data_IF_448449729636
#
_entry.id   IF_448449729636
#
_cell.length_a   1.000
_cell.length_b   1.000
_cell.length_c   1.000
_cell.angle_alpha   90.00
_cell.angle_beta   90.00
_cell.angle_gamma   90.00
#
_symmetry.space_group_name_H-M   'P 1'
#
loop_
_entity.id
_entity.type
_entity.pdbx_description
1 polymer ?
#
# COMPACT_ATOMS: atom_id res chain seq x y z
N UNK A 1 -37.80 -21.45 22.08
CA UNK A 1 -38.39 -20.19 22.79
C UNK A 1 -38.45 -19.51 21.14
N UNK A 2 -39.54 -18.93 20.95
CA UNK A 2 -39.59 -17.73 19.90
C UNK A 2 -40.12 -16.45 20.37
N UNK A 3 -39.18 -16.00 20.95
CA UNK A 3 -39.27 -14.24 20.78
C UNK A 3 -39.31 -13.77 19.30
N UNK A 4 -40.79 -13.65 19.21
CA UNK A 4 -41.06 -13.44 17.54
C UNK A 4 -40.83 -11.88 18.26
N UNK A 5 -39.75 -11.31 17.41
CA UNK A 5 -39.75 -9.61 17.41
C UNK A 5 -40.78 -8.69 16.37
N UNK A 6 -41.56 -9.67 15.73
CA UNK A 6 -42.21 -8.97 14.43
C UNK A 6 -43.11 -7.76 15.32
N UNK A 7 -42.63 -6.53 14.65
CA UNK A 7 -43.31 -5.50 14.82
C UNK A 7 -44.35 -4.95 13.80
N UNK A 8 -45.12 -6.01 13.43
CA UNK A 8 -45.95 -6.03 12.87
C UNK A 8 -46.09 -5.33 10.84
N UNK A 9 -44.22 -5.52 10.59
CA UNK A 9 -44.47 -5.14 9.20
C UNK A 9 -43.98 -6.11 8.32
N UNK A 10 -44.65 -5.81 7.34
CA UNK A 10 -44.44 -6.52 6.17
C UNK A 10 -42.92 -7.00 5.45
N UNK A 11 -42.39 -6.27 5.64
CA UNK A 11 -40.78 -6.61 5.09
C UNK A 11 -39.44 -6.78 5.88
N UNK A 12 -39.75 -6.00 6.70
CA UNK A 12 -38.70 -6.12 7.90
C UNK A 12 -39.17 -6.00 9.58
N UNK A 13 -38.85 -7.01 10.34
CA UNK A 13 -38.64 -7.16 11.78
C UNK A 13 -37.92 -6.14 12.17
N UNK A 14 -38.17 -4.82 13.07
CA UNK A 14 -37.59 -4.22 14.08
C UNK A 14 -37.27 -4.30 15.25
N UNK A 15 -36.56 -5.27 15.78
CA UNK A 15 -36.42 -5.65 17.26
C UNK A 15 -36.01 -4.62 17.93
N UNK A 16 -35.37 -3.20 17.74
CA UNK A 16 -34.95 -1.95 17.99
C UNK A 16 -35.22 -1.09 17.13
N UNK A 17 -35.62 -0.18 17.58
CA UNK A 17 -35.40 1.02 16.68
C UNK A 17 -35.23 2.22 17.35
N UNK A 18 -34.67 3.62 17.57
CA UNK A 18 -34.45 4.49 18.11
C UNK A 18 -34.49 5.86 17.28
N UNK A 19 -34.71 6.82 17.55
CA UNK A 19 -34.65 7.89 16.85
C UNK A 19 -34.75 9.22 17.47
N UNK A 20 -33.86 10.19 16.54
CA UNK A 20 -33.71 11.55 17.34
C UNK A 20 -34.87 12.45 17.33
N UNK A 21 -34.29 13.56 18.68
CA UNK A 21 -36.16 14.50 18.40
C UNK A 21 -35.59 15.52 17.38
N UNK A 22 -34.99 15.69 16.73
CA UNK A 22 -34.80 16.76 15.27
C UNK A 22 -36.39 16.75 14.34
N UNK A 23 -36.27 18.07 13.60
CA UNK A 23 -37.06 18.76 12.65
C UNK A 23 -37.17 17.61 11.59
N UNK A 24 -36.00 16.94 11.16
CA UNK A 24 -35.31 15.34 10.65
C UNK A 24 -34.96 14.22 11.31
N UNK A 25 -35.96 13.66 11.79
CA UNK A 25 -35.41 12.73 12.81
C UNK A 25 -34.36 11.56 11.84
N UNK A 26 -33.51 11.18 12.43
CA UNK A 26 -32.34 9.96 12.40
C UNK A 26 -32.81 8.84 12.94
N UNK A 27 -33.48 8.17 12.14
CA UNK A 27 -33.39 5.98 12.17
C UNK A 27 -32.41 5.54 12.47
N UNK A 28 -31.98 4.74 14.00
CA UNK A 28 -31.27 3.84 13.79
C UNK A 28 -32.14 2.12 14.24
N UNK A 29 -31.58 1.34 13.75
CA UNK A 29 -32.32 0.38 14.09
C UNK A 29 -31.00 -1.30 13.49
N UNK A 30 -31.89 -2.38 14.38
CA UNK A 30 -31.69 -3.90 13.97
C UNK A 30 -32.75 -3.78 13.27
N UNK A 31 -32.80 -4.70 12.04
CA UNK A 31 -33.80 -5.36 11.24
C UNK A 31 -33.48 -6.62 10.60
N UNK A 32 -34.43 -6.93 10.61
CA UNK A 32 -34.32 -8.33 10.29
C UNK A 32 -35.52 -8.73 9.14
N UNK A 33 -35.04 -9.24 7.79
CA UNK A 33 -35.68 -9.43 6.48
C UNK A 33 -36.67 -10.42 6.76
N UNK A 34 -37.56 -9.99 6.60
CA UNK A 34 -38.92 -11.10 6.86
C UNK A 34 -39.75 -11.77 5.14
N UNK A 35 -38.77 -11.92 4.44
CA UNK A 35 -39.05 -12.41 2.98
C UNK A 35 -38.41 -13.89 3.07
N UNK A 36 -39.19 -14.85 2.19
CA UNK A 36 -38.52 -16.22 2.26
C UNK A 36 -37.16 -16.39 2.09
N UNK A 37 -36.77 -17.07 3.06
CA UNK A 37 -35.35 -17.84 3.02
C UNK A 37 -34.43 -18.25 1.80
N UNK A 38 -35.17 -17.68 0.37
CA UNK A 38 -34.42 -18.40 -0.69
C UNK A 38 -33.91 -17.51 -1.45
N UNK A 39 -33.78 -16.48 -1.14
CA UNK A 39 -33.01 -15.04 -1.43
C UNK A 39 -31.85 -14.78 -0.95
N UNK A 40 -30.84 -14.51 -1.58
CA UNK A 40 -29.28 -14.01 -1.31
C UNK A 40 -29.75 -12.54 -0.30
N UNK A 41 -30.91 -12.01 -0.81
CA UNK A 41 -31.24 -10.51 -0.14
C UNK A 41 -32.20 -10.26 1.28
N UNK A 42 -31.75 -11.85 1.71
CA UNK A 42 -32.42 -12.37 3.64
C UNK A 42 -31.38 -11.84 4.13
N UNK A 43 -31.28 -10.83 4.96
CA UNK A 43 -30.22 -10.71 6.08
C UNK A 43 -30.59 -9.77 6.64
N UNK A 44 -29.89 -10.37 7.84
CA UNK A 44 -29.71 -9.23 8.71
C UNK A 44 -29.05 -7.76 8.72
N UNK A 45 -29.39 -6.62 9.60
CA UNK A 45 -29.44 -5.23 8.99
C UNK A 45 -28.97 -4.65 10.25
N UNK A 46 -27.94 -3.50 10.17
CA UNK A 46 -27.68 -2.87 11.79
C UNK A 46 -26.81 -1.58 10.77
N UNK A 47 -27.98 -0.39 11.07
CA UNK A 47 -27.64 0.67 10.24
C UNK A 47 -28.45 1.81 10.78
N UNK A 48 -28.63 3.06 9.90
CA UNK A 48 -29.30 4.03 9.46
C UNK A 48 -29.99 3.76 8.56
N UNK A 49 -31.71 3.97 9.15
CA UNK A 49 -32.60 3.88 8.33
C UNK A 49 -33.12 4.77 7.40
N UNK A 50 -32.28 6.16 7.32
CA UNK A 50 -32.57 7.40 7.00
C UNK A 50 -30.82 7.84 6.33
N UNK A 51 -31.01 8.80 5.37
CA UNK A 51 -29.64 9.19 4.41
C UNK A 51 -28.52 9.81 5.54
N UNK A 52 -28.47 9.32 6.51
CA UNK A 52 -26.97 9.54 7.13
C UNK A 52 -26.20 8.40 7.40
N UNK A 53 -25.10 9.39 7.84
CA UNK A 53 -23.60 8.43 8.17
C UNK A 53 -23.97 7.00 9.07
N UNK A 54 -23.90 5.93 8.81
CA UNK A 54 -23.24 5.09 10.03
C UNK A 54 -21.72 5.13 10.62
N UNK A 55 -21.47 5.84 11.68
CA UNK A 55 -20.12 5.75 12.89
C UNK A 55 -20.34 5.18 13.73
N UNK A 56 -19.07 4.55 13.41
CA UNK A 56 -18.54 4.39 15.28
C UNK A 56 -17.13 4.73 15.78
N UNK A 57 -17.70 5.01 16.88
CA UNK A 57 -17.09 6.43 17.40
C UNK A 57 -16.32 5.48 19.11
N UNK A 58 -15.38 6.24 19.32
CA UNK A 58 -14.52 6.19 20.47
C UNK A 58 -14.24 7.76 20.82
N UNK A 59 -14.33 7.78 22.11
CA UNK A 59 -14.35 9.61 22.67
C UNK A 59 -14.47 10.14 21.95
N UNK A 60 -15.68 10.41 21.16
CA UNK A 60 -16.42 10.86 20.40
C UNK A 60 -16.00 11.46 19.04
N UNK A 61 -14.89 10.51 18.97
CA UNK A 61 -14.04 10.95 17.53
C UNK A 61 -14.83 9.75 16.63
N UNK A 62 -15.33 9.60 15.27
CA UNK A 62 -15.55 8.67 14.35
C UNK A 62 -14.41 7.98 13.64
N UNK A 63 -14.28 6.75 14.07
CA UNK A 63 -13.67 5.68 13.96
C UNK A 63 -13.52 5.28 12.46
N UNK A 64 -14.75 4.91 11.98
CA UNK A 64 -15.24 4.20 10.91
C UNK A 64 -16.85 4.67 10.64
N UNK A 65 -16.77 5.44 9.63
CA UNK A 65 -17.80 6.12 8.97
C UNK A 65 -18.05 5.43 7.56
N UNK A 66 -19.72 4.87 7.35
CA UNK A 66 -20.07 4.74 6.34
C UNK A 66 -21.19 5.61 5.94
N UNK A 67 -20.46 6.60 4.73
CA UNK A 67 -21.34 7.47 4.61
C UNK A 67 -22.63 7.31 3.87
N UNK A 68 -23.31 8.09 4.09
CA UNK A 68 -24.66 8.41 3.35
C UNK A 68 -24.72 7.91 1.71
N UNK A 69 -23.70 8.39 1.12
CA UNK A 69 -23.17 8.27 -0.22
C UNK A 69 -22.68 6.83 -0.88
N UNK A 70 -22.74 5.71 0.41
CA UNK A 70 -21.87 4.60 0.69
C UNK A 70 -20.82 4.38 0.68
N UNK A 71 -19.76 4.86 0.88
CA UNK A 71 -18.42 5.26 1.19
C UNK A 71 -18.05 4.69 2.41
N UNK A 72 -17.15 4.00 2.71
CA UNK A 72 -16.60 3.56 4.27
C UNK A 72 -15.12 4.35 4.26
N UNK A 73 -15.11 5.43 5.29
CA UNK A 73 -13.73 5.59 5.92
C UNK A 73 -13.33 4.79 6.85
N UNK A 74 -12.18 4.81 7.29
CA UNK A 74 -11.84 4.23 8.51
C UNK A 74 -10.94 5.80 9.05
N UNK A 75 -10.84 6.17 10.41
CA UNK A 75 -10.20 7.21 10.77
C UNK A 75 -10.68 9.07 9.96
N UNK A 76 -11.60 8.93 9.39
CA UNK A 76 -12.04 9.69 8.32
C UNK A 76 -13.68 10.07 8.26
N UNK A 77 -13.91 11.04 8.69
CA UNK A 77 -15.55 11.54 8.25
C UNK A 77 -15.92 11.68 6.97
N UNK A 78 -14.87 12.29 6.33
CA UNK A 78 -15.40 13.07 4.78
C UNK A 78 -14.50 11.72 3.81
N UNK A 79 -14.97 10.34 3.77
CA UNK A 79 -14.01 9.19 2.62
C UNK A 79 -14.28 10.06 0.95
N UNK A 80 -13.04 10.16 0.48
CA UNK A 80 -13.21 10.98 -1.06
C UNK A 80 -12.98 9.59 -2.24
N UNK A 81 -12.71 8.53 -1.46
CA UNK A 81 -13.08 6.82 -2.28
C UNK A 81 -13.93 6.18 -1.53
N UNK A 82 -14.01 4.80 -2.09
CA UNK A 82 -15.18 3.96 -2.07
C UNK A 82 -14.54 3.28 -0.59
N UNK A 83 -13.23 2.98 -0.38
CA UNK A 83 -13.03 2.74 0.97
C UNK A 83 -11.52 3.92 1.24
N UNK A 84 -11.58 4.90 1.74
CA UNK A 84 -10.91 5.82 2.76
C UNK A 84 -9.77 5.44 3.82
N UNK A 85 -8.75 4.68 4.37
CA UNK A 85 -8.18 4.82 5.33
C UNK A 85 -7.59 5.85 5.74
N UNK A 86 -8.19 6.75 6.76
CA UNK A 86 -7.11 7.95 7.25
C UNK A 86 -6.28 7.63 8.29
N UNK A 87 -5.15 7.92 7.80
CA UNK A 87 -3.95 8.30 9.35
C UNK A 87 -2.97 6.60 8.92
N UNK A 88 -1.76 6.42 9.36
CA UNK A 88 -0.66 5.79 9.21
C UNK A 88 -0.76 4.61 10.04
N UNK A 89 -0.45 3.54 9.75
CA UNK A 89 0.16 2.16 10.79
C UNK A 89 1.58 2.56 11.46
N UNK A 90 1.37 3.00 12.50
CA UNK A 90 3.17 3.55 13.15
C UNK A 90 2.87 2.48 13.97
N UNK A 91 4.02 1.60 13.34
CA UNK A 91 4.72 0.38 14.11
C UNK A 91 5.69 0.81 15.11
N UNK A 92 6.12 0.79 16.48
CA UNK A 92 6.83 1.50 17.28
C UNK A 92 7.77 0.16 17.56
N UNK A 93 8.92 0.02 17.09
CA UNK A 93 10.12 -0.86 16.53
C UNK A 93 10.63 -0.44 18.75
N UNK A 94 10.12 -1.40 19.38
CA UNK A 94 11.20 -1.05 20.59
C UNK A 94 12.25 -1.96 20.52
N UNK A 95 13.35 -1.40 20.29
CA UNK A 95 14.65 -1.72 19.80
C UNK A 95 15.66 -1.85 20.80
N UNK A 96 15.90 -2.69 22.18
CA UNK A 96 16.62 -2.72 22.70
C UNK A 96 18.31 -1.93 23.10
N UNK A 97 18.34 -1.37 21.59
CA UNK A 97 19.68 -0.70 21.11
C UNK A 97 19.51 0.10 20.40
N UNK A 98 20.72 0.88 19.60
CA UNK A 98 20.31 1.60 18.25
C UNK A 98 19.47 0.64 17.23
N UNK A 99 18.67 2.31 16.69
CA UNK A 99 17.79 1.74 15.73
C UNK A 99 18.39 2.54 14.15
N UNK A 100 18.94 1.64 13.20
CA UNK A 100 19.50 1.99 11.78
C UNK A 100 18.34 2.00 10.49
N UNK A 101 17.74 3.31 10.85
CA UNK A 101 16.44 3.24 9.92
C UNK A 101 17.56 4.21 8.57
N UNK A 102 17.30 3.42 7.21
CA UNK A 102 17.91 3.89 6.09
C UNK A 102 16.30 4.47 5.43
N UNK A 103 16.33 5.78 5.55
CA UNK A 103 14.95 6.74 4.68
C UNK A 103 15.71 6.84 3.21
N UNK A 104 14.62 6.99 2.56
CA UNK A 104 14.95 7.50 1.26
C UNK A 104 15.28 8.89 0.40
N UNK A 105 14.93 9.65 1.93
CA UNK A 105 14.62 10.65 1.49
C UNK A 105 16.09 11.96 1.74
N UNK A 106 16.66 11.39 2.52
CA UNK A 106 18.06 11.77 2.94
C UNK A 106 18.75 10.72 3.25
N UNK A 107 19.83 10.15 2.63
CA UNK A 107 20.83 9.05 2.75
C UNK A 107 21.71 10.04 4.48
N UNK A 108 20.77 9.62 4.90
CA UNK A 108 21.54 9.59 6.55
C UNK A 108 21.23 8.63 6.91
N UNK A 109 22.22 7.77 8.20
CA UNK A 109 21.77 7.15 9.06
C UNK A 109 21.96 8.07 9.94
N UNK A 110 20.76 7.81 11.00
CA UNK A 110 20.86 8.47 12.23
C UNK A 110 20.78 7.44 13.55
N UNK A 111 21.00 7.71 14.13
CA UNK A 111 20.85 6.76 15.55
C UNK A 111 20.19 7.39 16.17
N UNK A 112 19.15 7.28 16.67
CA UNK A 112 18.26 7.61 17.31
C UNK A 112 17.61 6.30 18.70
N UNK A 113 17.96 7.03 19.75
CA UNK A 113 17.45 6.89 21.20
C UNK A 113 16.11 6.68 21.46
N UNK A 114 15.03 6.35 21.14
CA UNK A 114 14.24 6.44 21.47
C UNK A 114 12.75 6.23 19.94
N UNK A 115 11.45 6.21 20.40
CA UNK A 115 10.64 5.99 19.15
C UNK A 115 10.65 6.59 18.14
N UNK A 116 10.79 5.88 17.03
CA UNK A 116 10.91 6.32 15.63
C UNK A 116 9.70 5.92 14.73
N UNK A 117 8.99 6.79 14.29
CA UNK A 117 7.44 6.72 13.49
C UNK A 117 7.99 6.55 11.94
N UNK A 118 7.11 5.41 11.04
CA UNK A 118 7.50 5.29 9.59
C UNK A 118 6.12 4.81 9.47
N UNK A 119 6.08 5.65 8.30
CA UNK A 119 4.56 5.18 7.41
C UNK A 119 4.50 4.06 6.80
N UNK A 120 3.79 3.24 6.78
CA UNK A 120 3.49 2.14 6.34
C UNK A 120 2.12 2.27 5.63
N UNK A 121 2.08 1.73 4.50
CA UNK A 121 0.14 1.87 3.82
C UNK A 121 0.29 0.10 3.61
N UNK A 122 -0.34 -0.56 4.03
CA UNK A 122 -0.61 -1.82 3.80
C UNK A 122 0.08 -2.82 3.18
N UNK A 123 0.39 -3.67 3.96
CA UNK A 123 1.52 -5.16 3.64
C UNK A 123 0.19 -5.90 3.19
N UNK A 124 0.64 -6.29 1.68
CA UNK A 124 -0.66 -7.92 1.40
C UNK A 124 0.39 -9.39 1.28
N UNK A 125 -0.55 -10.15 1.77
CA UNK A 125 0.03 -11.33 1.85
C UNK A 125 0.30 -11.83 0.45
N UNK A 126 -0.59 -11.33 -0.69
CA UNK A 126 -1.18 -11.77 -2.44
C UNK A 126 -1.08 -10.63 -2.98
N UNK A 127 -0.96 -11.23 -4.66
CA UNK A 127 -1.34 -10.05 -5.46
C UNK A 127 -2.28 -9.14 -5.36
N UNK A 128 -2.23 -7.34 -5.57
CA UNK A 128 -2.85 -6.23 -5.74
C UNK A 128 -3.54 -6.37 -7.17
N UNK A 129 -4.62 -6.73 -7.01
CA UNK A 129 -5.57 -7.16 -8.66
C UNK A 129 -6.28 -5.50 -8.56
N UNK A 130 -5.48 -4.69 -9.45
CA UNK A 130 -5.85 -3.26 -9.12
C UNK A 130 -5.76 -2.97 -11.07
N UNK A 131 -6.67 -2.13 -11.17
CA UNK A 131 -6.77 -1.49 -12.93
C UNK A 131 -5.82 -0.31 -13.23
N UNK A 132 -5.02 0.45 -12.34
CA UNK A 132 -4.45 1.23 -12.14
C UNK A 132 -3.46 1.23 -11.16
N UNK A 133 -2.03 1.91 -10.67
CA UNK A 133 -1.50 2.26 -9.68
C UNK A 133 -0.80 3.82 -10.10
N UNK A 134 -1.39 4.53 -9.51
CA UNK A 134 -0.78 6.28 -10.40
C UNK A 134 0.40 6.48 -8.55
N UNK A 135 1.58 6.99 -9.16
CA UNK A 135 2.74 6.95 -8.65
C UNK A 135 2.60 8.92 -8.91
N UNK A 136 2.25 9.70 -7.63
CA UNK A 136 2.26 11.07 -8.17
C UNK A 136 3.98 11.51 -8.11
N UNK A 137 4.13 12.48 -9.04
CA UNK A 137 5.73 12.68 -9.76
C UNK A 137 5.31 14.55 -10.03
N UNK A 138 4.08 15.10 -9.04
CA UNK A 138 4.15 16.90 -9.68
C UNK A 138 5.47 17.52 -9.26
N UNK A 139 5.88 18.30 -10.35
CA UNK A 139 6.99 19.18 -10.19
C UNK A 139 7.17 20.15 -8.93
N UNK A 140 5.49 20.63 -8.56
CA UNK A 140 5.56 21.21 -7.39
C UNK A 140 5.80 20.77 -6.09
N UNK A 141 5.70 19.46 -6.23
CA UNK A 141 6.10 18.42 -4.89
C UNK A 141 7.47 18.19 -4.86
N UNK A 142 8.45 19.26 -5.66
CA UNK A 142 9.69 19.00 -6.10
C UNK A 142 10.86 19.53 -5.64
N UNK A 143 11.76 19.39 -4.90
CA UNK A 143 13.00 20.55 -4.68
C UNK A 143 14.41 19.86 -5.33
N UNK A 144 15.20 20.70 -5.75
CA UNK A 144 16.67 20.19 -5.98
C UNK A 144 16.83 19.53 -6.85
N UNK A 145 15.88 19.83 -8.35
CA UNK A 145 15.91 18.38 -9.60
C UNK A 145 17.04 18.58 -10.11
N UNK A 146 17.55 18.17 -10.13
CA UNK A 146 18.81 17.37 -11.12
C UNK A 146 18.97 16.42 -12.04
N UNK A 147 18.90 16.62 -13.57
CA UNK A 147 19.38 15.71 -14.49
C UNK A 147 20.64 14.49 -13.96
N UNK A 148 20.33 13.46 -13.91
CA UNK A 148 21.40 12.13 -13.81
C UNK A 148 22.08 12.17 -15.49
N UNK A 149 23.47 11.77 -15.09
CA UNK A 149 23.97 11.49 -16.56
C UNK A 149 24.57 9.81 -16.60
N UNK A 150 24.68 9.61 -18.10
CA UNK A 150 24.72 8.31 -18.36
C UNK A 150 25.96 7.38 -17.90
N UNK A 151 26.47 8.13 -17.02
CA UNK A 151 27.86 7.52 -16.07
C UNK A 151 26.63 6.75 -14.92
N UNK A 152 25.72 7.07 -14.26
CA UNK A 152 24.74 6.45 -13.30
C UNK A 152 24.58 5.17 -13.74
N UNK A 153 24.31 4.85 -14.73
CA UNK A 153 23.64 3.80 -15.26
C UNK A 153 24.99 2.28 -15.65
N UNK A 154 26.04 3.10 -15.42
CA UNK A 154 27.01 1.98 -16.18
C UNK A 154 27.09 0.53 -15.14
N UNK A 155 26.86 0.52 -13.80
CA UNK A 155 27.12 -0.56 -13.27
C UNK A 155 25.79 -1.56 -13.33
N UNK A 156 24.67 -0.41 -13.73
CA UNK A 156 23.20 -1.58 -13.72
C UNK A 156 23.30 -2.41 -14.63
N UNK A 157 24.38 -2.34 -15.98
CA UNK A 157 24.24 -2.86 -16.86
C UNK A 157 25.20 -4.31 -16.70
N UNK A 158 25.66 -4.78 -15.15
CA UNK A 158 26.27 -5.64 -14.50
C UNK A 158 25.37 -6.67 -13.61
N UNK A 159 23.77 -5.85 -14.08
CA UNK A 159 22.96 -6.73 -12.97
C UNK A 159 22.48 -7.85 -13.51
N UNK A 160 22.75 -9.05 -12.90
CA UNK A 160 22.24 -9.84 -13.26
C UNK A 160 20.35 -10.59 -12.99
N UNK A 161 19.84 -11.25 -13.69
CA UNK A 161 18.28 -11.64 -13.56
C UNK A 161 18.48 -12.65 -13.02
N UNK A 162 17.46 -13.32 -12.44
CA UNK A 162 17.44 -14.65 -11.80
C UNK A 162 16.29 -14.98 -11.44
N UNK A 163 15.89 -16.69 -11.75
CA UNK A 163 14.82 -17.13 -11.45
C UNK A 163 14.52 -17.84 -10.65
N UNK A 164 13.80 -17.81 -9.41
CA UNK A 164 13.64 -18.39 -7.85
C UNK A 164 12.24 -18.80 -7.51
N UNK A 165 12.42 -19.72 -6.76
CA UNK A 165 11.46 -20.46 -5.83
C UNK A 165 11.27 -19.32 -4.38
N UNK A 166 10.67 -19.17 -3.63
CA UNK A 166 10.20 -18.08 -2.13
C UNK A 166 10.49 -19.53 -1.23
N UNK A 167 11.51 -19.79 -0.31
CA UNK A 167 11.43 -20.51 0.59
C UNK A 167 9.99 -21.00 1.30
N UNK A 168 9.20 -22.10 1.40
CA UNK A 168 8.01 -21.94 2.44
C UNK A 168 7.11 -21.47 1.27
N UNK A 169 7.52 -21.02 0.27
CA UNK A 169 6.02 -21.39 -0.91
C UNK A 169 5.55 -22.03 -1.30
N UNK A 170 3.81 -22.47 -1.53
CA UNK A 170 3.43 -23.17 -2.33
C UNK A 170 3.60 -23.34 -4.09
N UNK A 171 3.74 -21.78 -4.29
CA UNK A 171 3.82 -21.46 -5.63
C UNK A 171 5.12 -22.78 -6.91
N UNK A 172 4.06 -23.27 -7.68
CA UNK A 172 4.86 -23.78 -8.72
C UNK A 172 5.39 -23.50 -9.74
N UNK A 173 5.28 -22.17 -10.06
CA UNK A 173 6.08 -21.24 -11.00
C UNK A 173 6.91 -19.95 -10.55
N UNK A 174 7.99 -20.21 -10.64
CA UNK A 174 9.61 -19.50 -10.58
C UNK A 174 8.80 -18.05 -10.25
N UNK A 175 9.50 -17.26 -9.97
CA UNK A 175 9.27 -15.83 -9.73
C UNK A 175 10.59 -15.51 -10.59
N UNK A 176 10.50 -13.86 -11.43
CA UNK A 176 11.59 -13.75 -11.80
C UNK A 176 11.81 -12.28 -11.09
N UNK A 177 13.62 -12.08 -11.06
CA UNK A 177 13.34 -10.65 -10.37
C UNK A 177 15.32 -10.44 -10.60
N UNK A 178 15.51 -9.58 -9.56
CA UNK A 178 16.69 -9.20 -9.13
C UNK A 178 17.33 -10.21 -7.51
N UNK A 179 17.94 -9.98 -6.91
CA UNK A 179 18.22 -10.26 -5.84
C UNK A 179 19.03 -8.79 -5.44
N UNK A 180 18.20 -8.66 -4.29
CA UNK A 180 18.29 -7.61 -3.67
C UNK A 180 19.79 -7.08 -2.89
N UNK A 181 20.48 -7.86 -2.36
CA UNK A 181 21.91 -7.76 -2.28
C UNK A 181 22.62 -7.43 -3.31
N UNK A 182 22.39 -8.57 -4.26
CA UNK A 182 23.78 -8.23 -5.30
C UNK A 182 23.37 -6.79 -6.25
N UNK A 183 22.01 -6.66 -6.23
CA UNK A 183 21.90 -5.50 -7.03
C UNK A 183 22.26 -4.19 -6.36
N UNK A 184 22.01 -4.26 -5.05
CA UNK A 184 22.64 -3.05 -4.27
C UNK A 184 23.94 -2.86 -4.03
N UNK A 185 25.11 -3.87 -4.09
CA UNK A 185 26.42 -3.60 -4.69
C UNK A 185 26.71 -2.96 -5.76
N UNK A 186 26.26 -2.65 -6.43
CA UNK A 186 26.00 -2.44 -8.06
C UNK A 186 25.40 -0.77 -7.96
N UNK A 187 25.00 -0.28 -6.87
CA UNK A 187 24.39 0.98 -6.90
C UNK A 187 25.01 1.71 -5.77
N UNK A 188 25.31 1.25 -4.33
CA UNK A 188 25.90 1.81 -3.50
C UNK A 188 26.49 0.59 -2.88
N UNK A 189 27.92 0.26 -3.04
CA UNK A 189 29.35 -0.59 -2.54
C UNK A 189 29.09 -0.25 -0.99
N UNK A 190 28.38 -0.83 -0.27
CA UNK A 190 28.39 -1.14 0.90
C UNK A 190 29.06 -2.69 1.15
N UNK A 191 30.72 -2.05 1.99
CA UNK A 191 31.28 -3.80 1.92
C UNK A 191 30.55 -4.41 3.49
N UNK A 192 29.88 -3.70 4.05
CA UNK A 192 29.18 -4.69 5.27
C UNK A 192 28.08 -4.95 5.34
N UNK A 193 27.69 -5.56 3.28
CA UNK A 193 26.62 -6.09 2.86
C UNK A 193 26.75 -7.35 2.60
N UNK A 194 27.40 -8.44 3.46
CA UNK A 194 27.73 -9.56 3.01
C UNK A 194 26.59 -10.60 3.61
N UNK A 195 26.95 -11.89 2.66
CA UNK A 195 25.09 -12.53 3.05
C UNK A 195 24.54 -12.57 4.39
N UNK A 196 23.60 -13.13 4.85
CA UNK A 196 22.95 -13.44 6.16
C UNK A 196 24.00 -14.44 6.73
N UNK A 197 24.73 -13.77 7.61
CA UNK A 197 25.35 -14.61 8.90
C UNK A 197 24.34 -14.48 9.96
N UNK A 198 24.82 -15.38 10.44
CA UNK A 198 24.52 -15.31 12.07
C UNK A 198 24.03 -14.50 13.09
N UNK A 199 24.49 -13.35 12.91
CA UNK A 199 24.66 -12.09 13.40
C UNK A 199 23.68 -10.84 12.56
N UNK A 200 23.19 -11.43 11.94
CA UNK A 200 21.76 -10.75 10.89
C UNK A 200 20.70 -10.42 11.55
N UNK A 201 20.20 -9.51 11.45
CA UNK A 201 18.45 -9.24 12.47
C UNK A 201 17.40 -10.20 11.76
N UNK A 202 17.46 -11.25 12.82
CA UNK A 202 15.99 -12.12 12.61
C UNK A 202 15.00 -11.43 12.10
N UNK A 203 14.68 -11.52 10.87
CA UNK A 203 13.21 -11.15 10.33
C UNK A 203 13.51 -9.96 9.50
N UNK A 204 14.93 -9.13 9.02
CA UNK A 204 14.86 -8.38 8.42
C UNK A 204 15.26 -8.75 7.01
N UNK A 205 13.86 -8.41 5.44
CA UNK A 205 14.32 -8.46 4.44
C UNK A 205 14.60 -7.33 3.57
N UNK A 206 15.56 -7.41 2.83
CA UNK A 206 15.47 -6.82 2.02
C UNK A 206 15.11 -6.14 0.74
N UNK A 207 14.51 -5.18 0.20
CA UNK A 207 13.46 -4.67 -0.84
C UNK A 207 14.27 -4.52 -2.07
N UNK A 208 13.77 -4.31 -3.36
CA UNK A 208 14.21 -3.46 -4.33
C UNK A 208 13.16 -2.87 -4.67
N UNK A 209 13.01 -1.37 -5.34
CA UNK A 209 12.49 -0.56 -5.15
C UNK A 209 12.43 -0.71 -7.19
N UNK A 210 11.63 -0.90 -7.69
CA UNK A 210 11.16 -1.40 -9.29
C UNK A 210 11.03 0.06 -9.78
N UNK A 211 10.51 0.74 -9.34
CA UNK A 211 9.91 1.88 -9.94
C UNK A 211 11.14 2.94 -10.67
N UNK A 212 12.12 2.97 -9.14
CA UNK A 212 13.69 3.22 -9.60
C UNK A 212 14.34 3.00 -11.08
N UNK A 213 14.50 1.12 -10.44
CA UNK A 213 15.26 0.38 -11.80
C UNK A 213 14.32 0.90 -13.17
N UNK A 214 12.84 1.31 -13.33
CA UNK A 214 12.40 1.49 -14.97
C UNK A 214 13.22 2.90 -15.06
N UNK A 215 13.22 4.17 -14.03
CA UNK A 215 13.75 4.77 -14.58
C UNK A 215 15.02 5.09 -15.61
N UNK A 216 15.95 4.38 -14.18
CA UNK A 216 17.68 4.14 -15.02
C UNK A 216 17.42 2.92 -16.12
N UNK A 217 16.40 2.20 -16.40
CA UNK A 217 16.46 1.00 -17.70
C UNK A 217 16.02 2.30 -18.43
N UNK A 218 15.19 3.68 -18.24
CA UNK A 218 15.42 4.66 -19.31
C UNK A 218 16.56 5.34 -19.75
N UNK A 219 17.68 5.67 -18.90
CA UNK A 219 18.60 6.07 -19.01
C UNK A 219 19.79 5.22 -19.99
N UNK A 220 19.50 3.92 -19.53
CA UNK A 220 19.91 3.03 -20.11
C UNK A 220 20.00 2.60 -21.50
N UNK A 221 18.62 3.11 -22.12
CA UNK A 221 18.37 2.67 -23.06
C UNK A 221 18.43 3.94 -24.14
N UNK A 222 18.12 5.30 -23.39
CA UNK A 222 18.96 6.19 -24.31
C UNK A 222 20.49 6.13 -24.90
N UNK A 223 20.93 6.01 -23.86
CA UNK A 223 22.78 5.15 -24.18
C UNK A 223 23.06 4.45 -24.90
N UNK A 224 22.44 3.12 -24.97
CA UNK A 224 22.49 2.56 -25.98
C UNK A 224 22.15 2.97 -27.19
N UNK A 225 20.46 3.92 -27.58
CA UNK A 225 20.22 4.32 -28.83
C UNK A 225 21.65 5.20 -28.96
N UNK A 226 21.99 6.52 -28.58
CA UNK A 226 23.45 7.02 -28.87
C UNK A 226 24.78 6.14 -29.38
N UNK A 227 24.62 5.28 -28.84
CA UNK A 227 25.53 4.23 -29.26
C UNK A 227 25.59 3.65 -30.67
N UNK A 228 24.30 3.22 -30.97
CA UNK A 228 23.55 2.75 -32.11
C UNK A 228 24.05 3.73 -33.41
N UNK A 229 23.29 5.11 -33.04
CA UNK A 229 23.35 6.18 -33.82
C UNK A 229 24.96 6.61 -34.42
N UNK A 230 26.07 6.42 -32.93
CA UNK A 230 27.24 6.58 -33.21
C UNK A 230 27.92 5.56 -34.66
N UNK A 231 27.86 4.39 -34.15
CA UNK A 231 28.35 3.32 -34.91
C UNK A 231 27.58 3.22 -36.67
N UNK A 232 26.08 3.26 -36.58
CA UNK A 232 25.65 3.78 -38.11
C UNK A 232 26.41 4.65 -38.94
N UNK A 233 26.84 5.93 -38.03
CA UNK A 233 27.30 6.86 -38.14
C UNK A 233 28.78 6.19 -39.52
N UNK A 234 29.24 5.70 -38.31
CA UNK A 234 30.62 5.29 -38.57
C UNK A 234 30.62 4.12 -39.84
N UNK A 235 29.59 3.34 -39.59
CA UNK A 235 29.75 2.49 -40.95
C UNK A 235 28.98 3.06 -42.28
N UNK A 236 28.12 4.54 -42.16
CA UNK A 236 27.79 5.07 -43.34
C UNK A 236 29.12 6.20 -43.59
N UNK A 237 30.44 6.57 -42.96
CA UNK A 237 31.30 6.72 -43.55
C UNK A 237 32.18 6.30 -44.40
N UNK A 238 32.47 4.44 -44.43
CA UNK A 238 33.35 3.80 -44.87
C UNK A 238 33.32 3.28 -46.17
N UNK A 239 31.59 3.81 -46.89
CA UNK A 239 31.21 3.69 -48.10
C UNK A 239 31.21 4.64 -49.01
#
# INVERSE_FOLDING_TARGET
ASNALNDGSANYDMPLFMESSNASPIGFGLQLNNSTNATSTNSAYFGTTTVNDLVMMTGNTRRLTVSSTGRVGIGTGSPSATLHVSGTVSNTFNVGGSLYSQTTSTASTFSQLGPVTVSVSAMFSGPIQCSSIYCTSDRRAKENIKQLDESYCHNFFKADVFTYNCIGSEETIPKIGFIAQDLNRLITPNENMKKENDDDIEGAQMNIDYNKITAINFIMIKKLKKRIEKLERKMGQQI
#
